data_IF_989309837057
#
_entry.id   IF_989309837057
#
_cell.length_a   1.000
_cell.length_b   1.000
_cell.length_c   1.000
_cell.angle_alpha   90.00
_cell.angle_beta   90.00
_cell.angle_gamma   90.00
#
_symmetry.space_group_name_H-M   'P 1'
#
loop_
_entity.id
_entity.type
_entity.pdbx_description
1 polymer ?
#
# COMPACT_ATOMS: atom_id res chain seq x y z
N UNK A 1 -14.78 -22.65 -19.27
CA UNK A 1 -16.21 -22.73 -18.94
C UNK A 1 -16.31 -21.60 -17.51
N UNK A 2 -17.51 -20.82 -18.04
CA UNK A 2 -17.62 -19.33 -16.77
C UNK A 2 -17.92 -20.93 -15.49
N UNK A 3 -17.51 -20.61 -14.23
CA UNK A 3 -17.64 -21.15 -13.30
C UNK A 3 -18.65 -20.57 -12.59
N UNK A 4 -20.20 -21.05 -12.63
CA UNK A 4 -20.97 -20.99 -12.01
C UNK A 4 -21.48 -21.30 -10.96
N UNK A 5 -21.39 -20.47 -9.49
CA UNK A 5 -20.87 -20.85 -8.34
C UNK A 5 -22.10 -19.96 -7.70
N UNK A 6 -23.10 -20.52 -6.78
CA UNK A 6 -24.25 -19.53 -6.36
C UNK A 6 -23.78 -19.28 -4.81
N UNK A 7 -23.56 -17.93 -4.53
CA UNK A 7 -23.65 -17.50 -3.66
C UNK A 7 -24.65 -16.37 -2.72
N UNK A 8 -24.80 -16.54 -1.68
CA UNK A 8 -25.75 -15.77 -1.22
C UNK A 8 -25.42 -14.47 -0.59
N UNK A 9 -25.69 -13.24 -0.94
CA UNK A 9 -25.68 -11.72 -0.69
C UNK A 9 -26.12 -11.53 1.15
N UNK A 10 -25.88 -10.94 1.88
CA UNK A 10 -26.36 -10.14 2.99
C UNK A 10 -28.00 -8.50 1.97
N UNK A 11 -28.67 -8.47 2.86
CA UNK A 11 -29.35 -7.69 2.61
C UNK A 11 -29.08 -6.08 1.78
N UNK A 12 -27.95 -5.98 2.59
CA UNK A 12 -26.94 -4.41 2.50
C UNK A 12 -26.43 -4.79 1.19
N UNK A 13 -25.61 -6.15 0.90
CA UNK A 13 -24.56 -5.83 -0.21
C UNK A 13 -25.86 -6.37 -1.17
N UNK A 14 -26.72 -6.83 -1.39
CA UNK A 14 -27.42 -6.89 -2.58
C UNK A 14 -28.22 -5.76 -2.45
N UNK A 15 -28.36 -4.48 -1.84
CA UNK A 15 -28.68 -3.05 -2.16
C UNK A 15 -27.54 -2.42 -2.99
N UNK A 16 -26.79 -2.49 -1.89
CA UNK A 16 -25.74 -2.11 -2.50
C UNK A 16 -25.16 -2.38 -4.29
N UNK A 17 -25.31 -4.00 -4.47
CA UNK A 17 -25.67 -4.51 -6.19
C UNK A 17 -26.64 -3.76 -6.83
N UNK A 18 -28.07 -3.28 -6.26
CA UNK A 18 -28.75 -2.98 -7.35
C UNK A 18 -28.78 -1.66 -7.04
N UNK A 19 -28.56 -0.94 -6.49
CA UNK A 19 -27.70 0.91 -6.79
C UNK A 19 -26.76 1.05 -7.31
N UNK A 20 -25.97 -0.12 -7.37
CA UNK A 20 -25.13 0.39 -8.76
C UNK A 20 -25.54 -0.03 -10.27
N UNK A 21 -26.58 -0.63 -10.38
CA UNK A 21 -27.29 -1.43 -11.37
C UNK A 21 -28.18 -0.20 -11.88
N UNK A 22 -29.08 0.41 -10.91
CA UNK A 22 -29.77 1.34 -11.13
C UNK A 22 -28.71 2.68 -11.95
N UNK A 23 -28.18 2.68 -11.28
CA UNK A 23 -27.16 3.90 -11.64
C UNK A 23 -26.16 3.60 -12.97
N UNK A 24 -26.63 2.94 -13.73
CA UNK A 24 -25.98 2.16 -15.05
C UNK A 24 -25.00 1.81 -15.20
N UNK A 25 -24.05 1.56 -14.40
CA UNK A 25 -22.47 1.51 -14.26
C UNK A 25 -22.21 -0.06 -14.87
N UNK A 26 -22.90 -0.66 -14.25
CA UNK A 26 -22.69 -1.90 -14.78
C UNK A 26 -23.77 -2.68 -15.36
N UNK A 27 -23.76 -3.82 -16.00
CA UNK A 27 -24.47 -4.56 -16.54
C UNK A 27 -25.19 -5.58 -16.28
N UNK A 28 -24.88 -5.89 -15.26
CA UNK A 28 -25.55 -7.26 -14.67
C UNK A 28 -24.83 -7.17 -12.84
N UNK A 29 -25.45 -8.20 -11.83
CA UNK A 29 -24.72 -8.35 -10.76
C UNK A 29 -23.86 -9.05 -10.39
N UNK A 30 -22.87 -9.64 -11.43
CA UNK A 30 -22.18 -10.69 -11.62
C UNK A 30 -21.21 -9.89 -12.03
N UNK A 31 -21.20 -8.62 -12.95
CA UNK A 31 -20.23 -7.35 -12.98
C UNK A 31 -20.11 -6.75 -11.88
N UNK A 32 -20.69 -6.03 -11.44
CA UNK A 32 -20.70 -6.00 -10.24
C UNK A 32 -19.87 -6.56 -9.56
N UNK A 33 -19.61 -7.90 -9.14
CA UNK A 33 -19.29 -8.40 -8.16
C UNK A 33 -17.62 -9.09 -8.45
N UNK A 34 -17.74 -9.23 -10.25
CA UNK A 34 -16.49 -9.51 -10.46
C UNK A 34 -15.82 -7.95 -10.35
N UNK A 35 -15.69 -6.73 -10.36
CA UNK A 35 -15.23 -5.69 -9.87
C UNK A 35 -15.06 -5.52 -8.36
N UNK A 36 -16.11 -5.78 -7.93
CA UNK A 36 -15.38 -5.56 -6.35
C UNK A 36 -14.61 -6.75 -5.71
N UNK A 37 -14.46 -7.88 -6.20
CA UNK A 37 -13.46 -8.87 -6.43
C UNK A 37 -12.08 -8.28 -7.08
N UNK A 38 -11.96 -7.80 -7.94
CA UNK A 38 -10.79 -7.18 -8.80
C UNK A 38 -10.31 -5.78 -7.74
N UNK A 39 -11.04 -5.35 -7.04
CA UNK A 39 -10.87 -4.11 -5.91
C UNK A 39 -10.27 -4.83 -4.64
N UNK A 40 -11.13 -5.89 -4.58
CA UNK A 40 -10.08 -6.55 -3.18
C UNK A 40 -9.06 -6.91 -3.26
N UNK A 41 -9.00 -8.02 -4.69
CA UNK A 41 -7.50 -8.47 -4.70
C UNK A 41 -6.34 -6.92 -5.42
N UNK A 42 -6.63 -5.53 -5.24
CA UNK A 42 -5.68 -4.84 -6.04
C UNK A 42 -5.62 -4.88 -4.38
N UNK A 43 -6.08 -4.48 -3.34
CA UNK A 43 -5.86 -3.64 -2.13
C UNK A 43 -5.14 -4.89 -1.35
N UNK A 44 -5.25 -6.08 -1.60
CA UNK A 44 -4.44 -7.10 -1.32
C UNK A 44 -3.48 -7.49 -1.49
N UNK A 45 -3.09 -7.15 -2.72
CA UNK A 45 -1.61 -7.19 -3.46
C UNK A 45 -0.70 -5.34 -3.07
N UNK A 46 -1.31 -4.60 -3.06
CA UNK A 46 -0.98 -3.78 -2.51
C UNK A 46 -0.62 -3.95 -1.10
N UNK A 47 -1.47 -3.95 -0.10
CA UNK A 47 -1.12 -4.37 1.52
C UNK A 47 -0.14 -5.32 1.36
N UNK A 48 0.09 -6.74 0.45
CA UNK A 48 1.37 -7.77 0.92
C UNK A 48 2.49 -7.20 0.14
N UNK A 49 2.32 -6.08 -0.76
CA UNK A 49 3.46 -5.44 -1.47
C UNK A 49 4.30 -4.59 -0.25
N UNK A 50 3.35 -3.94 0.49
CA UNK A 50 3.62 -3.10 1.45
C UNK A 50 4.35 -3.50 3.04
N UNK A 51 4.14 -5.06 2.71
CA UNK A 51 4.18 -5.91 4.06
C UNK A 51 5.86 -6.40 4.01
N UNK A 52 5.79 -7.09 2.34
CA UNK A 52 6.98 -7.46 1.98
C UNK A 52 8.18 -5.99 2.07
N UNK A 53 7.51 -5.19 1.73
CA UNK A 53 8.68 -3.75 1.51
C UNK A 53 9.34 -3.85 3.11
N UNK A 54 8.33 -3.37 4.47
CA UNK A 54 8.74 -3.54 5.22
C UNK A 54 9.73 -4.45 5.74
N UNK A 55 9.62 -6.06 5.88
CA UNK A 55 10.08 -7.04 5.88
C UNK A 55 11.40 -6.74 5.30
N UNK A 56 11.71 -6.56 4.32
CA UNK A 56 12.92 -6.16 3.86
C UNK A 56 13.24 -5.64 3.90
N UNK A 57 13.30 -3.67 4.63
CA UNK A 57 13.90 -2.81 5.84
C UNK A 57 14.19 -3.34 7.01
N UNK A 58 13.14 -3.89 7.26
CA UNK A 58 13.75 -4.78 9.21
C UNK A 58 14.57 -5.89 8.68
N UNK A 59 14.54 -6.32 7.59
CA UNK A 59 16.10 -7.58 7.54
C UNK A 59 17.63 -6.27 7.20
N UNK A 60 17.08 -5.93 6.51
CA UNK A 60 18.39 -5.21 6.33
C UNK A 60 18.91 -4.09 7.04
N UNK A 61 18.03 -3.71 8.38
CA UNK A 61 18.50 -3.18 9.62
C UNK A 61 18.85 -4.21 10.91
N UNK A 62 18.83 -5.44 10.00
CA UNK A 62 19.13 -6.39 11.34
C UNK A 62 20.04 -6.94 10.98
N UNK A 63 20.39 -7.33 9.78
CA UNK A 63 21.80 -7.42 8.67
C UNK A 63 22.99 -6.10 8.88
N UNK A 64 22.49 -5.04 8.93
CA UNK A 64 23.18 -4.13 9.37
C UNK A 64 23.85 -4.29 10.92
N UNK A 65 23.09 -4.22 11.84
CA UNK A 65 23.46 -4.35 13.30
C UNK A 65 24.62 -6.08 13.48
N UNK A 66 24.37 -6.92 12.73
CA UNK A 66 24.76 -7.93 12.59
C UNK A 66 26.51 -7.68 12.39
N UNK A 67 25.94 -7.22 11.03
CA UNK A 67 27.47 -6.91 10.73
C UNK A 67 28.16 -5.46 11.33
N UNK A 68 27.48 -5.01 12.22
CA UNK A 68 28.32 -4.02 13.40
C UNK A 68 28.33 -2.31 12.48
N UNK A 69 27.58 -2.17 11.06
CA UNK A 69 27.35 -1.14 10.75
C UNK A 69 26.45 -0.15 11.26
N UNK A 70 26.54 0.22 12.56
CA UNK A 70 25.85 1.12 13.47
C UNK A 70 26.70 1.92 13.81
N UNK A 71 25.46 3.41 14.43
CA UNK A 71 26.10 4.54 14.70
C UNK A 71 25.72 4.59 15.75
N UNK A 72 26.51 5.63 16.90
CA UNK A 72 25.70 5.94 17.77
C UNK A 72 24.56 7.13 17.55
N UNK A 73 23.37 6.99 18.23
CA UNK A 73 22.17 8.10 18.24
C UNK A 73 22.23 9.37 18.00
N UNK A 74 23.31 9.66 19.05
CA UNK A 74 23.47 11.43 18.94
C UNK A 74 24.28 11.62 17.87
N UNK A 75 25.00 11.03 16.87
CA UNK A 75 26.25 11.17 16.05
C UNK A 75 25.15 11.48 14.69
N UNK A 76 24.42 10.18 14.91
CA UNK A 76 23.41 9.68 13.56
C UNK A 76 22.88 11.17 13.61
N UNK A 77 22.12 11.42 14.60
CA UNK A 77 21.10 12.89 14.68
C UNK A 77 21.81 13.99 13.88
N UNK A 78 22.94 14.43 15.05
CA UNK A 78 23.73 15.62 14.33
C UNK A 78 24.28 14.93 13.26
N UNK A 79 24.91 14.49 12.43
CA UNK A 79 24.81 14.61 11.16
C UNK A 79 23.92 14.41 10.31
N UNK A 80 22.63 13.99 10.82
CA UNK A 80 21.46 13.92 9.83
C UNK A 80 21.20 15.95 9.70
N UNK A 81 21.04 16.37 10.94
CA UNK A 81 20.98 17.33 10.93
C UNK A 81 22.25 18.60 9.94
N UNK A 82 23.12 18.08 10.14
CA UNK A 82 24.35 18.75 9.13
C UNK A 82 23.93 18.75 7.93
N UNK A 83 23.84 17.46 7.31
CA UNK A 83 23.70 17.07 5.97
C UNK A 83 22.08 17.94 5.32
N UNK A 84 20.70 18.45 5.97
CA UNK A 84 19.72 19.41 5.96
C UNK A 84 20.36 20.68 5.54
N UNK A 85 20.93 21.40 6.50
CA UNK A 85 21.26 22.72 6.54
C UNK A 85 22.37 22.84 5.22
N UNK A 86 23.40 21.85 5.20
CA UNK A 86 23.93 22.31 3.83
C UNK A 86 23.54 21.97 2.14
N UNK A 87 22.46 20.95 2.73
CA UNK A 87 21.57 20.52 1.41
C UNK A 87 20.70 22.18 1.12
N UNK A 88 19.92 22.95 2.51
CA UNK A 88 19.76 24.09 2.23
C UNK A 88 20.02 25.20 2.12
N UNK A 89 21.72 25.67 2.41
CA UNK A 89 22.52 26.20 2.14
C UNK A 89 22.76 26.36 0.35
N UNK A 90 23.13 25.31 -0.32
CA UNK A 90 23.08 25.35 -1.35
C UNK A 90 22.42 25.65 -2.40
N UNK A 91 20.50 25.23 -1.38
CA UNK A 91 19.72 25.61 -2.73
C UNK A 91 19.30 27.16 -2.64
N UNK A 92 19.92 28.01 -1.53
CA UNK A 92 19.73 29.41 -1.11
C UNK A 92 20.74 29.93 -2.26
N UNK A 93 21.97 29.39 -2.72
CA UNK A 93 23.01 29.47 -3.19
C UNK A 93 22.88 29.73 -5.09
N UNK A 94 21.77 28.76 -4.88
CA UNK A 94 21.72 28.36 -6.21
C UNK A 94 20.11 28.93 -6.85
N UNK A 95 19.85 29.93 -6.47
CA UNK A 95 18.48 30.50 -6.53
C UNK A 95 18.83 32.46 -6.54
#
# INVERSE_FOLDING_TARGET
MPNEKPISLSADAARVVEDQLARGKYASADAVVEAALQLLESREQEQQSRHEHWRKLIQEGADDLDAGRVVDGETAMRESRERLLAKAAKLREAS
#
